data_IF_558078154214
#
_entry.id   IF_558078154214
#
_cell.length_a   1.000
_cell.length_b   1.000
_cell.length_c   1.000
_cell.angle_alpha   90.00
_cell.angle_beta   90.00
_cell.angle_gamma   90.00
#
_symmetry.space_group_name_H-M   'P 1'
#
loop_
_entity.id
_entity.type
_entity.pdbx_description
1 polymer ?
#
# COMPACT_ATOMS: atom_id res chain seq x y z
N UNK A 1 8.66 -13.68 19.18
CA UNK A 1 9.25 -12.78 19.56
C UNK A 1 10.19 -11.56 20.22
N UNK A 2 11.33 -11.37 19.72
CA UNK A 2 12.22 -10.96 20.52
C UNK A 2 11.66 -10.18 20.71
N UNK A 3 10.89 -9.18 20.79
CA UNK A 3 10.82 -7.30 20.97
C UNK A 3 9.55 -7.16 20.62
N UNK A 4 9.59 -5.86 20.55
CA UNK A 4 8.31 -4.81 19.97
C UNK A 4 8.07 -4.82 18.73
N UNK A 5 7.02 -4.96 18.10
CA UNK A 5 6.30 -4.77 16.91
C UNK A 5 5.21 -5.56 16.82
N UNK A 6 4.60 -5.49 15.59
CA UNK A 6 3.69 -6.36 15.29
C UNK A 6 4.34 -7.70 14.20
N UNK A 7 3.28 -8.87 13.50
CA UNK A 7 3.55 -9.51 13.53
C UNK A 7 4.69 -9.21 12.09
N UNK A 8 5.88 -10.22 11.76
CA UNK A 8 7.04 -9.44 10.92
C UNK A 8 6.63 -10.10 9.49
N UNK A 9 5.45 -11.40 8.81
CA UNK A 9 5.42 -11.14 7.77
C UNK A 9 4.15 -10.23 7.04
N UNK A 10 3.58 -10.17 6.25
CA UNK A 10 2.46 -9.67 5.56
C UNK A 10 1.36 -10.40 5.61
N UNK A 11 0.91 -9.90 7.26
CA UNK A 11 -0.37 -10.61 7.70
C UNK A 11 -1.05 -8.95 8.05
N UNK A 12 -2.12 -8.80 7.84
CA UNK A 12 -3.09 -7.45 8.30
C UNK A 12 -2.45 -6.23 8.96
N UNK A 13 -2.19 -6.54 10.06
CA UNK A 13 -1.33 -5.27 10.56
C UNK A 13 -0.21 -4.42 9.36
N UNK A 14 0.74 -5.09 8.96
CA UNK A 14 1.58 -4.48 7.95
C UNK A 14 1.03 -4.22 6.69
N UNK A 15 0.15 -5.15 6.23
CA UNK A 15 -0.89 -4.77 5.19
C UNK A 15 -1.57 -3.25 4.89
N UNK A 16 -2.31 -3.35 6.27
CA UNK A 16 -3.10 -1.67 6.88
C UNK A 16 -1.79 -0.78 6.63
N UNK A 17 -0.56 -0.84 7.34
CA UNK A 17 0.24 0.22 7.53
C UNK A 17 0.97 0.26 6.11
N UNK A 18 1.23 -0.10 5.20
CA UNK A 18 1.21 -0.47 3.50
C UNK A 18 -0.17 0.62 2.99
N UNK A 19 -0.78 0.06 3.01
CA UNK A 19 -2.38 0.04 2.61
C UNK A 19 -2.44 1.85 3.06
N UNK A 20 -2.03 2.45 4.53
CA UNK A 20 -1.96 3.73 4.86
C UNK A 20 -1.15 4.40 4.39
N UNK A 21 0.30 3.90 3.87
CA UNK A 21 1.06 4.92 2.80
C UNK A 21 0.79 5.04 1.86
N UNK A 22 0.20 4.27 0.99
CA UNK A 22 -0.07 4.09 -0.33
C UNK A 22 -1.47 4.28 -0.78
N UNK A 23 -2.16 4.60 0.02
CA UNK A 23 -3.53 5.86 -0.58
C UNK A 23 -3.21 7.08 0.60
N UNK A 24 -2.26 7.52 0.99
CA UNK A 24 -1.18 8.69 1.00
C UNK A 24 -1.89 9.63 2.31
N UNK A 25 -2.32 8.69 3.78
CA UNK A 25 -2.59 9.06 4.69
C UNK A 25 -1.54 8.61 5.65
N UNK A 26 -0.64 8.17 5.73
CA UNK A 26 0.48 8.22 5.73
C UNK A 26 2.19 8.59 5.38
N UNK A 27 3.01 9.13 5.97
CA UNK A 27 4.24 9.63 5.59
C UNK A 27 4.69 8.11 5.09
N UNK A 28 5.66 9.04 3.69
CA UNK A 28 6.49 7.66 3.46
C UNK A 28 7.20 6.89 4.54
N UNK A 29 7.61 5.63 4.29
CA UNK A 29 8.02 4.53 5.20
C UNK A 29 7.55 4.14 6.50
N UNK A 30 5.93 4.58 6.42
CA UNK A 30 4.86 4.22 7.43
C UNK A 30 5.02 2.58 7.65
N UNK A 31 4.95 2.34 6.26
CA UNK A 31 4.34 1.21 5.88
C UNK A 31 5.49 -0.34 6.54
N UNK A 32 6.70 0.50 5.85
CA UNK A 32 8.18 -0.99 5.78
C UNK A 32 9.30 -0.68 7.18
N UNK A 33 9.10 0.99 7.86
CA UNK A 33 10.13 1.08 8.69
C UNK A 33 9.86 0.19 9.86
N UNK A 34 10.70 -0.73 10.35
CA UNK A 34 10.85 -1.98 11.67
C UNK A 34 10.69 -0.78 12.60
N UNK A 35 9.68 -1.43 13.96
CA UNK A 35 9.43 -0.90 15.40
C UNK A 35 10.70 -0.30 15.93
N UNK A 36 11.71 -1.18 16.34
CA UNK A 36 12.71 -1.03 16.61
C UNK A 36 14.20 0.15 15.98
N UNK A 37 13.84 0.64 14.58
CA UNK A 37 15.04 1.43 13.99
C UNK A 37 14.46 2.22 14.06
N UNK A 38 15.35 3.65 14.55
CA UNK A 38 15.34 4.72 15.49
C UNK A 38 14.59 5.84 13.99
N UNK A 39 14.77 5.35 12.56
CA UNK A 39 13.51 6.25 11.64
C UNK A 39 11.83 5.89 12.28
N UNK A 40 11.96 4.97 12.79
CA UNK A 40 10.35 5.18 13.36
C UNK A 40 9.78 6.48 14.44
N UNK A 41 11.24 6.46 15.47
CA UNK A 41 10.64 8.10 16.40
C UNK A 41 10.82 9.03 15.58
N UNK A 42 12.17 9.02 14.55
CA UNK A 42 11.66 10.35 14.11
C UNK A 42 10.44 10.71 12.90
N UNK A 43 10.21 9.44 11.92
CA UNK A 43 8.73 9.30 11.25
C UNK A 43 7.71 9.67 12.26
N UNK A 44 7.42 9.59 13.53
CA UNK A 44 6.45 9.84 14.39
C UNK A 44 6.26 10.88 14.68
N UNK A 45 7.77 12.18 14.82
CA UNK A 45 7.96 13.42 15.39
C UNK A 45 7.59 14.04 13.71
N UNK A 46 8.05 13.63 12.53
CA UNK A 46 7.50 14.35 11.67
C UNK A 46 6.00 14.03 11.32
N UNK A 47 5.29 13.16 11.73
CA UNK A 47 3.93 12.97 11.65
C UNK A 47 3.28 14.28 12.41
N UNK A 48 3.83 14.46 13.78
CA UNK A 48 3.11 15.31 14.87
C UNK A 48 3.42 16.63 14.25
N UNK A 49 4.61 17.12 13.38
CA UNK A 49 5.09 18.49 12.82
C UNK A 49 3.86 18.35 11.17
N UNK A 50 4.03 17.47 10.53
CA UNK A 50 3.24 17.25 9.47
C UNK A 50 1.59 17.84 9.50
N UNK A 51 1.11 16.83 10.92
CA UNK A 51 -0.47 17.29 10.95
C UNK A 51 -0.60 18.42 11.59
N UNK A 52 -0.03 19.55 12.14
CA UNK A 52 -0.02 20.64 12.55
C UNK A 52 0.14 21.99 11.11
N UNK A 53 0.50 21.40 9.90
CA UNK A 53 1.07 21.93 8.97
C UNK A 53 -0.50 21.64 8.05
N UNK A 54 -0.94 20.33 8.04
CA UNK A 54 -2.07 19.86 7.45
C UNK A 54 -3.41 20.96 8.13
N UNK A 55 -3.57 20.89 9.36
CA UNK A 55 -4.32 21.83 10.06
C UNK A 55 -4.58 23.19 9.80
N UNK A 56 -3.31 23.45 9.63
CA UNK A 56 -3.05 25.50 9.49
C UNK A 56 -3.66 25.52 7.80
N UNK A 57 -3.85 24.44 6.95
CA UNK A 57 -4.06 24.32 5.68
C UNK A 57 -5.48 23.91 5.04
N UNK A 58 -5.83 23.57 6.48
CA UNK A 58 -8.01 22.84 6.36
C UNK A 58 -7.66 21.76 5.44
N UNK A 59 -6.61 21.08 5.04
CA UNK A 59 -6.62 19.75 4.92
C UNK A 59 -7.11 18.80 5.39
N UNK A 60 -8.54 18.30 5.27
CA UNK A 60 -9.24 17.39 5.46
C UNK A 60 -8.71 15.61 4.85
N UNK A 61 -8.78 14.81 5.51
CA UNK A 61 -9.00 13.43 5.59
C UNK A 61 -9.44 12.89 4.29
N UNK A 62 -11.01 13.59 3.84
CA UNK A 62 -12.17 13.32 2.85
C UNK A 62 -10.79 14.25 1.26
N UNK A 63 -10.17 14.71 1.63
CA UNK A 63 -9.08 15.39 0.40
C UNK A 63 -7.95 14.60 -0.28
N UNK A 64 -7.96 13.55 1.00
CA UNK A 64 -6.75 12.53 0.67
C UNK A 64 -7.34 11.21 0.16
N UNK A 65 -7.96 10.58 0.84
CA UNK A 65 -9.09 9.56 0.72
C UNK A 65 -9.97 9.65 -0.89
N UNK A 66 -9.70 9.33 -1.90
CA UNK A 66 -10.10 9.38 -3.00
C UNK A 66 -10.72 7.83 -3.81
N UNK A 67 -11.54 7.73 -4.60
CA UNK A 67 -11.67 6.52 -5.18
C UNK A 67 -9.57 5.91 -6.06
N UNK A 68 -9.45 6.95 -6.48
CA UNK A 68 -8.30 6.84 -7.22
C UNK A 68 -6.80 6.71 -5.52
N UNK A 69 -7.06 7.05 -5.02
CA UNK A 69 -5.87 6.66 -3.96
C UNK A 69 -6.34 5.58 -3.58
N UNK A 70 -7.78 4.95 -2.97
CA UNK A 70 -7.87 3.93 -2.34
C UNK A 70 -7.56 2.60 -3.74
N UNK A 71 -7.81 2.80 -4.98
CA UNK A 71 -7.38 2.03 -6.24
C UNK A 71 -5.95 1.72 -6.41
N UNK A 72 -4.95 2.77 -6.28
CA UNK A 72 -3.39 3.07 -5.39
C UNK A 72 -3.39 1.86 -4.41
N UNK A 73 -3.80 2.57 -3.37
CA UNK A 73 -3.37 1.19 -2.56
C UNK A 73 -4.04 -0.54 -2.39
N UNK A 74 -4.56 -0.35 -3.20
CA UNK A 74 -5.16 -2.06 -3.40
C UNK A 74 -4.28 -2.41 -4.34
N UNK A 75 -3.62 -1.43 -5.13
CA UNK A 75 -3.22 -2.01 -6.50
C UNK A 75 -1.17 -2.40 -6.11
N UNK A 76 -1.06 -1.93 -4.87
CA UNK A 76 -0.05 -1.56 -3.93
C UNK A 76 0.09 -3.55 -2.98
N UNK A 77 -1.29 -3.38 -2.60
CA UNK A 77 -1.71 -4.36 -1.70
C UNK A 77 -1.68 -5.96 -2.70
N UNK A 78 -1.99 -5.83 -3.79
CA UNK A 78 -1.70 -6.81 -4.89
C UNK A 78 -0.45 -7.34 -5.63
N UNK A 79 0.26 -6.10 -5.78
CA UNK A 79 1.70 -6.05 -5.45
C UNK A 79 2.53 -6.76 -4.90
N UNK A 80 2.03 -7.06 -3.80
CA UNK A 80 2.51 -7.39 -2.97
C UNK A 80 2.13 -8.95 -2.07
N UNK A 81 1.31 -8.89 -2.52
CA UNK A 81 0.70 -10.40 -1.30
C UNK A 81 -0.30 -10.43 -0.03
N UNK A 82 -0.63 -8.57 -0.03
CA UNK A 82 -1.26 -8.28 0.83
C UNK A 82 -2.27 -9.45 1.53
N UNK A 83 -2.83 -9.26 2.48
CA UNK A 83 -4.24 -9.86 3.61
C UNK A 83 -5.30 -9.39 2.93
N UNK A 84 -5.91 -10.49 2.83
CA UNK A 84 -7.26 -10.75 2.39
C UNK A 84 -7.95 -9.37 2.71
N UNK A 85 -8.27 -9.17 4.20
CA UNK A 85 -8.38 -8.59 5.48
C UNK A 85 -8.48 -7.44 4.97
N UNK A 86 -7.39 -7.05 3.95
CA UNK A 86 -7.13 -5.40 3.58
C UNK A 86 -8.53 -4.84 2.89
N UNK A 87 -8.84 -6.04 2.02
CA UNK A 87 -9.80 -5.25 0.59
C UNK A 87 -11.25 -5.43 1.71
N UNK A 88 -11.38 -6.59 2.63
CA UNK A 88 -12.65 -5.78 4.07
C UNK A 88 -12.66 -4.41 4.33
N UNK A 89 -11.43 -3.70 4.68
CA UNK A 89 -11.17 -3.06 5.25
C UNK A 89 -11.40 -1.77 4.82
N UNK A 90 -10.35 -1.90 3.20
CA UNK A 90 -10.91 -0.82 2.21
C UNK A 90 -12.01 -0.76 1.87
N UNK A 91 -12.84 -1.64 1.61
CA UNK A 91 -14.96 -1.66 1.35
C UNK A 91 -14.89 -0.98 2.59
N UNK A 92 -14.85 -0.92 4.29
CA UNK A 92 -15.58 0.07 5.28
C UNK A 92 -15.02 1.43 5.26
N UNK A 93 -13.88 1.28 4.77
CA UNK A 93 -13.21 2.93 4.54
C UNK A 93 -13.51 3.28 3.67
N UNK A 94 -13.79 3.21 2.31
CA UNK A 94 -14.68 3.19 1.21
C UNK A 94 -16.00 4.20 1.43
N UNK A 95 -16.93 2.85 2.58
CA UNK A 95 -18.06 2.96 2.56
C UNK A 95 -18.41 4.65 3.51
N UNK A 96 -16.97 4.39 4.92
CA UNK A 96 -17.57 5.35 5.69
C UNK A 96 -17.02 6.80 5.01
N UNK A 97 -16.42 6.49 4.33
CA UNK A 97 -15.70 7.78 3.19
C UNK A 97 -16.54 8.41 2.28
N UNK A 98 -18.41 7.68 2.57
CA UNK A 98 -18.75 7.79 1.40
C UNK A 98 -18.74 7.77 -0.62
N UNK A 99 -17.12 6.88 -0.78
CA UNK A 99 -17.24 6.62 -1.82
C UNK A 99 -17.68 5.12 -2.28
N UNK A 100 -17.98 5.48 -3.58
CA UNK A 100 -18.48 4.08 -4.33
C UNK A 100 -17.32 3.13 -4.44
N UNK A 101 -17.45 1.91 -3.54
CA UNK A 101 -16.14 1.03 -4.27
C UNK A 101 -17.15 -0.43 -3.96
N UNK A 102 -16.65 -1.41 -4.68
CA UNK A 102 -17.62 -2.66 -4.49
C UNK A 102 -16.13 -3.89 -4.75
N UNK A 103 -16.53 -5.14 -5.06
CA UNK A 103 -15.70 -5.91 -5.51
C UNK A 103 -15.24 -6.50 -6.88
N UNK A 104 -16.35 -5.67 -7.14
CA UNK A 104 -15.69 -5.81 -9.09
C UNK A 104 -14.67 -4.99 -9.22
N UNK A 105 -14.50 -3.60 -8.37
CA UNK A 105 -13.44 -2.78 -8.32
C UNK A 105 -11.86 -3.29 -8.37
N UNK A 106 -11.86 -4.29 -7.26
CA UNK A 106 -10.64 -5.27 -6.81
C UNK A 106 -10.42 -6.24 -7.77
N UNK A 107 -11.30 -6.99 -8.57
CA UNK A 107 -10.93 -7.60 -9.67
C UNK A 107 -10.12 -7.01 -11.30
N UNK A 108 -11.29 -6.07 -11.63
CA UNK A 108 -10.61 -4.91 -12.19
C UNK A 108 -9.28 -4.31 -12.03
N UNK A 109 -8.81 -4.00 -10.70
CA UNK A 109 -7.40 -4.02 -10.40
C UNK A 109 -6.44 -4.99 -10.60
N UNK A 110 -6.75 -6.22 -10.17
CA UNK A 110 -6.12 -7.47 -10.16
C UNK A 110 -5.59 -7.44 -11.75
N UNK A 111 -6.40 -7.29 -12.27
CA UNK A 111 -6.10 -7.87 -13.94
C UNK A 111 -5.01 -7.28 -14.71
N UNK A 112 -4.80 -5.86 -14.06
CA UNK A 112 -3.66 -4.72 -14.31
C UNK A 112 -2.10 -4.86 -13.58
N UNK A 113 -2.44 -5.44 -12.09
CA UNK A 113 -1.38 -5.22 -11.67
C UNK A 113 -0.50 -6.46 -11.12
N UNK A 114 0.50 -6.62 -11.72
CA UNK A 114 1.59 -7.93 -11.82
C UNK A 114 1.97 -8.17 -9.85
N UNK A 115 1.98 -9.18 -9.50
CA UNK A 115 3.21 -9.16 -8.11
C UNK A 115 4.18 -9.62 -8.53
N UNK A 116 4.89 -8.41 -7.63
CA UNK A 116 6.25 -8.11 -7.74
C UNK A 116 7.13 -8.50 -6.23
N UNK A 117 6.03 -9.04 -5.28
CA UNK A 117 6.96 -9.16 -4.25
C UNK A 117 5.85 -10.89 -4.01
N UNK A 118 6.67 -11.43 -3.31
CA UNK A 118 6.10 -12.63 -1.90
C UNK A 118 6.88 -12.47 -0.82
N UNK A 119 6.16 -12.16 0.36
CA UNK A 119 6.77 -11.91 1.98
C UNK A 119 6.19 -12.68 2.17
N UNK A 120 6.26 -13.59 3.54
CA UNK A 120 5.85 -14.73 4.55
C UNK A 120 4.79 -14.18 4.73
N UNK A 121 3.23 -14.86 4.58
CA UNK A 121 3.23 -16.34 4.51
C UNK A 121 3.54 -16.82 3.52
N UNK A 122 3.81 -16.36 2.29
CA UNK A 122 3.38 -16.66 0.65
C UNK A 122 5.06 -16.71 0.25
N UNK A 123 5.78 -16.04 0.57
CA UNK A 123 7.31 -16.24 0.18
C UNK A 123 8.13 -15.93 1.54
N UNK A 124 9.44 -16.11 1.49
CA UNK A 124 10.35 -15.93 2.17
C UNK A 124 10.85 -15.10 3.21
N UNK A 125 10.69 -13.60 2.31
CA UNK A 125 11.54 -12.30 2.73
C UNK A 125 10.24 -11.71 3.67
N UNK A 126 10.42 -11.26 4.69
CA UNK A 126 9.93 -10.37 5.73
C UNK A 126 9.54 -8.75 5.16
N UNK A 127 8.99 -7.75 6.06
CA UNK A 127 8.65 -6.37 6.13
C UNK A 127 10.03 -5.65 5.75
N UNK A 128 10.98 -6.42 7.23
CA UNK A 128 11.90 -5.65 7.30
C UNK A 128 12.88 -5.91 5.89
N UNK A 129 13.17 -7.00 5.29
CA UNK A 129 13.58 -6.83 4.07
C UNK A 129 13.02 -6.08 2.96
N UNK A 130 12.02 -5.49 2.82
CA UNK A 130 11.38 -5.04 1.64
C UNK A 130 11.31 -3.54 2.56
N UNK A 131 11.41 -3.08 3.44
CA UNK A 131 12.00 -1.81 3.83
C UNK A 131 13.28 -1.80 2.84
N UNK A 132 14.29 -2.60 3.56
CA UNK A 132 15.70 -2.25 2.86
C UNK A 132 15.92 -2.62 1.27
N UNK A 133 14.74 -3.45 0.76
CA UNK A 133 14.81 -3.61 -0.66
C UNK A 133 14.53 -1.79 -1.30
N UNK A 134 14.14 -0.96 -0.73
CA UNK A 134 13.21 0.33 -0.91
C UNK A 134 11.99 0.80 -0.08
N UNK A 135 11.19 -0.25 0.08
CA UNK A 135 9.95 -0.28 0.69
C UNK A 135 9.02 0.26 -0.46
N UNK A 136 8.10 1.27 0.19
CA UNK A 136 6.75 1.11 -0.95
C UNK A 136 7.06 2.07 -1.47
N UNK A 137 7.98 3.14 -1.48
CA UNK A 137 8.01 4.12 -2.34
C UNK A 137 8.78 3.35 -3.66
N UNK A 138 9.85 2.48 -3.47
CA UNK A 138 9.77 1.99 -4.98
C UNK A 138 8.74 0.76 -5.11
N UNK A 139 8.02 0.47 -4.71
CA UNK A 139 6.91 -0.33 -5.19
C UNK A 139 6.62 0.47 -5.90
N UNK A 140 6.16 1.52 -5.55
CA UNK A 140 4.82 2.33 -6.41
C UNK A 140 5.23 3.16 -7.43
N UNK A 141 6.68 3.41 -7.52
CA UNK A 141 7.53 3.63 -8.41
C UNK A 141 8.03 2.75 -9.61
N UNK A 142 8.18 1.56 -9.25
CA UNK A 142 7.96 0.11 -10.25
C UNK A 142 6.60 0.08 -10.80
N UNK A 143 5.68 0.35 -10.30
CA UNK A 143 4.21 0.04 -10.72
C UNK A 143 3.65 1.47 -11.74
N UNK A 144 4.12 2.32 -11.62
CA UNK A 144 3.76 3.50 -12.13
C UNK A 144 4.20 3.61 -13.70
N UNK A 145 5.17 2.78 -13.80
CA UNK A 145 5.97 2.07 -15.50
C UNK A 145 4.78 1.94 -16.11
N UNK A 146 3.39 1.08 -15.57
CA UNK A 146 2.70 0.18 -16.05
C UNK A 146 1.11 1.38 -16.31
N UNK A 147 1.31 2.46 -15.84
CA UNK A 147 0.12 3.76 -15.76
C UNK A 147 -0.73 3.30 -14.98
N UNK A 148 -0.80 2.14 -13.76
CA UNK A 148 -1.48 1.50 -12.93
C UNK A 148 -2.21 2.55 -11.41
N UNK A 149 -0.86 3.10 -11.22
CA UNK A 149 -0.42 4.30 -10.08
C UNK A 149 -1.68 5.36 -10.87
N UNK A 150 -2.17 6.18 -9.93
CA UNK A 150 -2.49 7.50 -10.41
C UNK A 150 -1.41 8.71 -9.61
N UNK A 151 -0.64 8.91 -10.33
CA UNK A 151 0.67 9.56 -9.47
C UNK A 151 -0.01 11.05 -9.40
N UNK A 152 -1.22 11.86 -9.37
CA UNK A 152 -1.82 12.83 -9.51
C UNK A 152 -2.10 13.08 -7.72
N UNK A 153 -2.57 11.73 -7.40
CA UNK A 153 -3.27 11.79 -5.93
C UNK A 153 -2.43 12.47 -4.60
N UNK A 154 -3.00 13.55 -4.05
CA UNK A 154 -2.34 14.12 -3.01
C UNK A 154 -2.43 13.60 -1.85
N UNK A 155 -1.00 13.45 -0.93
CA UNK A 155 -0.98 12.69 -0.02
C UNK A 155 -1.05 13.57 1.47
N UNK A 156 -0.39 13.35 2.32
CA UNK A 156 -0.50 13.97 3.70
C UNK A 156 0.89 15.05 3.59
N UNK A 157 2.06 14.43 2.70
CA UNK A 157 3.17 15.13 2.76
C UNK A 157 2.88 16.66 2.15
N UNK A 158 1.83 16.95 1.04
CA UNK A 158 1.16 17.92 0.86
C UNK A 158 1.65 18.12 -0.49
N UNK A 159 2.47 17.00 -1.11
CA UNK A 159 2.74 16.37 -2.41
C UNK A 159 2.05 16.08 -3.02
N UNK A 160 1.97 15.58 -4.32
CA UNK A 160 1.29 14.57 -5.09
C UNK A 160 2.06 13.06 -4.51
N UNK A 161 1.49 11.95 -5.00
CA UNK A 161 2.55 10.42 -5.31
C UNK A 161 3.68 10.45 -5.92
N UNK A 162 3.18 10.95 -7.02
CA UNK A 162 4.59 10.84 -8.24
C UNK A 162 5.95 11.68 -7.92
N UNK A 163 5.32 12.73 -7.07
CA UNK A 163 6.66 13.68 -6.38
C UNK A 163 7.05 13.14 -5.32
N UNK A 164 6.27 12.34 -4.70
CA UNK A 164 6.90 11.20 -3.39
C UNK A 164 8.00 10.28 -3.94
N UNK A 165 7.53 9.66 -4.73
CA UNK A 165 8.49 8.37 -5.42
C UNK A 165 9.45 9.07 -6.47
N UNK A 166 9.37 10.12 -7.08
CA UNK A 166 10.46 10.70 -7.80
C UNK A 166 11.73 9.95 -7.57
N UNK A 167 12.42 10.06 -6.66
CA UNK A 167 13.65 9.40 -6.58
C UNK A 167 13.59 7.90 -5.79
N UNK A 168 12.87 7.64 -5.91
CA UNK A 168 12.84 6.38 -5.26
C UNK A 168 13.17 5.15 -6.27
N UNK A 169 13.63 3.97 -5.96
CA UNK A 169 14.42 2.91 -6.76
C UNK A 169 14.62 1.94 -5.80
N UNK A 170 14.36 0.44 -6.57
CA UNK A 170 14.55 -1.04 -6.14
C UNK A 170 16.02 -0.89 -5.80
N UNK A 171 16.04 -1.24 -4.29
CA UNK A 171 17.58 -1.55 -3.99
C UNK A 171 18.12 -2.83 -3.86
N UNK A 172 16.94 -4.20 -4.10
CA UNK A 172 17.00 -5.14 -3.71
C UNK A 172 16.15 -6.17 -4.99
N UNK A 173 16.52 -6.48 -6.21
CA UNK A 173 15.42 -7.30 -6.89
C UNK A 173 14.94 -8.42 -6.99
N UNK A 174 15.44 -8.97 -5.98
CA UNK A 174 14.83 -10.54 -4.93
C UNK A 174 13.99 -10.08 -4.37
N UNK A 175 14.09 -8.72 -3.55
CA UNK A 175 13.06 -9.00 -2.53
C UNK A 175 11.64 -8.41 -3.28
N UNK A 176 11.78 -6.85 -4.24
CA UNK A 176 11.02 -6.36 -4.60
C UNK A 176 11.58 -6.62 -6.63
N UNK A 177 11.15 -7.28 -7.61
CA UNK A 177 10.97 -7.67 -8.71
C UNK A 177 10.49 -6.63 -9.34
N UNK A 178 10.84 -6.28 -10.99
CA UNK A 178 10.36 -5.88 -11.52
C UNK A 178 9.02 -6.11 -12.06
N UNK A 179 8.31 -5.07 -13.24
CA UNK A 179 7.09 -5.16 -13.70
C UNK A 179 7.03 -6.57 -14.76
N UNK A 180 8.71 -6.38 -15.90
CA UNK A 180 8.77 -7.32 -17.09
C UNK A 180 9.30 -8.95 -16.07
N UNK A 181 9.55 -8.89 -14.70
CA UNK A 181 10.13 -10.35 -14.39
C UNK A 181 9.09 -10.74 -12.78
N UNK A 182 7.94 -10.51 -12.73
CA UNK A 182 7.02 -10.41 -11.86
C UNK A 182 6.67 -11.72 -11.23
N UNK A 183 6.12 -12.12 -9.57
CA UNK A 183 5.94 -13.65 -9.90
C UNK A 183 4.90 -13.90 -10.35
N UNK A 184 3.89 -13.21 -10.88
CA UNK A 184 2.44 -13.07 -11.64
C UNK A 184 2.09 -11.94 -12.09
N UNK A 185 1.39 -12.60 -13.26
CA UNK A 185 0.98 -11.04 -14.56
C UNK A 185 0.30 -10.89 -13.99
N UNK A 186 -0.51 -11.33 -12.58
CA UNK A 186 -1.92 -10.21 -12.01
C UNK A 186 -1.83 -10.49 -10.66
N UNK A 187 -2.80 -9.62 -9.90
CA UNK A 187 -2.60 -9.62 -8.68
C UNK A 187 -3.27 -10.87 -7.40
N UNK A 188 -2.51 -11.09 -6.81
CA UNK A 188 -2.46 -12.33 -5.87
C UNK A 188 -3.77 -12.35 -5.41
N UNK A 189 -4.94 -11.58 -5.07
CA UNK A 189 -6.00 -11.81 -4.75
C UNK A 189 -7.24 -11.39 -5.51
N UNK A 190 -8.51 -12.38 -5.81
CA UNK A 190 -9.19 -12.90 -6.81
C UNK A 190 -10.61 -12.83 -5.87
N UNK A 191 -11.85 -11.98 -6.26
CA UNK A 191 -12.79 -11.98 -5.50
C UNK A 191 -14.09 -12.77 -6.62
N UNK A 192 -14.67 -14.40 -6.38
CA UNK A 192 -15.27 -15.15 -6.86
C UNK A 192 -16.92 -14.81 -6.72
N UNK A 193 -17.28 -14.84 -8.07
CA UNK A 193 -18.92 -14.87 -7.89
C UNK A 193 -19.36 -15.87 -8.84
N UNK A 194 -20.89 -16.36 -8.27
CA UNK A 194 -21.37 -17.55 -8.63
C UNK A 194 -22.44 -18.06 -7.88
N UNK A 195 -23.26 -19.28 -8.19
CA UNK A 195 -24.65 -19.25 -7.57
C UNK A 195 -24.13 -19.95 -6.05
N UNK A 196 -23.23 -20.16 -5.48
CA UNK A 196 -22.79 -20.21 -4.32
C UNK A 196 -22.33 -19.28 -3.42
N UNK A 197 -21.84 -18.03 -4.05
CA UNK A 197 -21.42 -16.79 -3.94
C UNK A 197 -22.28 -15.57 -5.13
N UNK A 198 -23.37 -15.66 -4.15
CA UNK A 198 -24.43 -14.02 -4.74
C UNK A 198 -23.41 -12.89 -4.88
N UNK A 199 -23.05 -12.86 -3.69
CA UNK A 199 -22.93 -11.62 -3.34
C UNK A 199 -21.20 -11.13 -3.38
N UNK A 200 -20.57 -12.55 -3.99
CA UNK A 200 -18.90 -12.73 -4.06
C UNK A 200 -18.71 -13.29 -2.51
N UNK A 201 -17.10 -14.02 -3.09
CA UNK A 201 -16.15 -14.19 -2.11
C UNK A 201 -15.18 -14.22 -2.49
#
# INVERSE_FOLDING_TARGET
>A
CPGIGSCAGLYTANSMNIWAEAVGIALPGNGTIPAVDARRIRLAKHAGMKIMELFKKDVKFLYIITKKAIENAIAVEMALGGSSNTMLHSLAIASEAGIPFDIDDFNRIREQVPQLCSLSPAGEYYIQDLDKAGGISALLKELSKKKIINLGEITVTGQNIGQNVENAHILDNKVIRTTENSYNTKGSIIFLKGNLAPQGA
#
